data_IF_518524876515
#
_entry.id   IF_518524876515
#
_cell.length_a   1.000
_cell.length_b   1.000
_cell.length_c   1.000
_cell.angle_alpha   90.00
_cell.angle_beta   90.00
_cell.angle_gamma   90.00
#
_symmetry.space_group_name_H-M   'P 1'
#
loop_
_entity.id
_entity.type
_entity.pdbx_description
1 polymer ?
#
# COMPACT_ATOMS: atom_id res chain seq x y z
N UNK A 1 -15.80 -0.25 -15.65
CA UNK A 1 -14.95 0.87 -15.51
C UNK A 1 -14.82 1.49 -14.76
N UNK A 2 -14.57 2.54 -13.78
CA UNK A 2 -14.79 3.66 -13.01
C UNK A 2 -15.36 4.65 -13.61
N UNK A 3 -14.68 4.82 -14.91
CA UNK A 3 -15.19 5.79 -15.81
C UNK A 3 -16.10 6.04 -16.60
N UNK A 4 -16.58 4.49 -17.09
CA UNK A 4 -17.78 3.80 -17.38
C UNK A 4 -18.91 4.10 -16.51
N UNK A 5 -18.83 3.99 -15.24
CA UNK A 5 -19.74 3.99 -14.38
C UNK A 5 -20.08 5.64 -13.83
N UNK A 6 -19.04 6.44 -14.31
CA UNK A 6 -19.39 8.11 -14.12
C UNK A 6 -18.29 8.30 -12.56
N UNK A 7 -17.30 7.23 -12.09
CA UNK A 7 -16.68 7.69 -10.98
C UNK A 7 -15.42 8.27 -11.52
N UNK A 8 -14.14 8.60 -11.01
CA UNK A 8 -13.39 9.44 -10.95
C UNK A 8 -12.63 8.85 -9.65
N UNK A 9 -11.44 8.81 -9.72
CA UNK A 9 -9.98 8.38 -8.61
C UNK A 9 -9.72 9.67 -8.03
N UNK A 10 -10.47 10.49 -6.63
CA UNK A 10 -9.76 11.72 -6.45
C UNK A 10 -8.33 11.20 -5.99
N UNK A 11 -8.09 10.46 -5.00
CA UNK A 11 -6.75 10.54 -3.73
C UNK A 11 -6.24 8.64 -4.86
N UNK A 12 -4.75 8.28 -4.60
CA UNK A 12 -4.51 7.76 -4.37
C UNK A 12 -3.04 7.59 -3.25
N UNK A 13 -3.27 7.04 -2.18
CA UNK A 13 -2.85 6.66 -0.54
C UNK A 13 -1.76 5.57 -0.90
N UNK A 14 -0.77 5.87 -0.65
CA UNK A 14 1.03 4.53 -1.12
C UNK A 14 1.01 4.50 0.50
N UNK A 15 1.11 3.43 1.09
CA UNK A 15 1.46 2.99 2.37
C UNK A 15 2.97 2.74 2.20
N UNK A 16 3.75 3.01 2.75
CA UNK A 16 5.20 2.83 2.34
C UNK A 16 5.62 2.40 3.98
N UNK A 17 6.40 1.18 3.50
CA UNK A 17 7.28 0.62 4.96
C UNK A 17 8.43 -0.52 4.62
N UNK A 18 9.37 0.08 5.24
CA UNK A 18 10.46 -0.70 4.80
C UNK A 18 10.79 -2.07 4.83
N UNK A 19 11.33 -2.90 3.66
CA UNK A 19 10.90 -4.02 3.67
C UNK A 19 11.17 -5.18 4.16
N UNK A 20 11.89 -4.89 5.28
CA UNK A 20 12.43 -5.90 6.65
C UNK A 20 11.21 -5.88 7.47
N UNK A 21 10.23 -4.96 7.57
CA UNK A 21 9.66 -5.15 8.36
C UNK A 21 8.21 -5.62 7.96
N UNK A 22 8.01 -5.70 6.36
CA UNK A 22 7.14 -6.16 5.92
C UNK A 22 7.51 -7.99 5.67
N UNK A 23 8.48 -8.26 5.91
CA UNK A 23 8.88 -9.89 5.69
C UNK A 23 8.78 -10.02 6.97
N UNK A 24 8.85 -9.67 8.53
CA UNK A 24 8.41 -9.89 9.58
C UNK A 24 7.29 -10.08 10.00
N UNK A 25 6.47 -8.98 9.91
CA UNK A 25 4.98 -8.74 9.57
C UNK A 25 4.60 -10.37 8.60
N UNK A 26 4.95 -10.64 7.86
CA UNK A 26 4.45 -11.97 7.24
C UNK A 26 4.88 -12.74 7.66
N UNK A 27 6.07 -13.00 8.45
CA UNK A 27 6.40 -14.31 8.66
C UNK A 27 5.74 -14.67 10.38
N UNK A 28 5.86 -13.65 10.93
CA UNK A 28 4.33 -13.56 11.71
C UNK A 28 3.20 -14.40 11.77
N UNK A 29 2.77 -13.29 10.86
CA UNK A 29 1.28 -13.97 9.98
C UNK A 29 1.29 -15.36 10.42
N UNK A 30 2.57 -16.28 9.14
CA UNK A 30 2.76 -17.42 8.80
C UNK A 30 2.50 -18.08 9.96
N UNK A 31 3.27 -18.04 10.93
CA UNK A 31 3.05 -18.85 12.40
C UNK A 31 2.00 -18.47 13.36
N UNK A 32 1.29 -17.36 13.57
CA UNK A 32 0.09 -17.16 14.03
C UNK A 32 -1.48 -18.29 13.72
N UNK A 33 -1.85 -17.70 12.10
CA UNK A 33 -2.72 -17.84 10.98
C UNK A 33 -2.81 -19.49 10.40
N UNK A 34 -1.39 -19.85 10.78
CA UNK A 34 -0.89 -21.19 10.04
C UNK A 34 -0.71 -21.34 8.47
N UNK A 35 -0.77 -20.17 8.00
CA UNK A 35 -0.51 -20.00 6.49
C UNK A 35 0.73 -20.58 6.10
N UNK A 36 0.73 -21.78 5.74
CA UNK A 36 2.08 -22.41 5.40
C UNK A 36 2.98 -22.06 3.94
N UNK A 37 2.01 -21.18 2.79
CA UNK A 37 2.50 -20.20 1.34
C UNK A 37 3.26 -19.24 1.74
N UNK A 38 3.23 -18.72 3.37
CA UNK A 38 3.97 -17.62 3.64
C UNK A 38 5.28 -17.72 3.98
N UNK A 39 6.30 -18.66 2.99
CA UNK A 39 7.73 -18.59 3.05
C UNK A 39 8.65 -17.56 2.61
N UNK A 40 9.70 -17.54 3.32
CA UNK A 40 10.59 -16.10 2.86
C UNK A 40 11.10 -16.22 1.54
N UNK A 41 10.87 -17.47 0.57
CA UNK A 41 11.59 -17.63 -0.39
C UNK A 41 9.86 -16.29 -1.29
N UNK A 42 8.76 -16.87 -0.65
CA UNK A 42 7.65 -16.78 -1.45
C UNK A 42 7.04 -15.04 -1.04
N UNK A 43 7.87 -14.48 0.20
CA UNK A 43 7.76 -13.13 0.37
C UNK A 43 8.33 -12.80 -0.42
N UNK A 44 9.63 -12.66 -0.81
CA UNK A 44 10.38 -11.80 -1.49
C UNK A 44 10.21 -11.64 -2.81
N UNK A 45 9.70 -13.19 -3.32
CA UNK A 45 8.76 -12.86 -4.78
C UNK A 45 8.11 -11.73 -4.53
N UNK A 46 7.56 -12.19 -3.99
CA UNK A 46 6.03 -11.24 -3.82
C UNK A 46 6.66 -9.60 -4.06
N UNK A 47 7.38 -9.23 -3.04
CA UNK A 47 7.92 -8.17 -3.06
C UNK A 47 8.72 -7.44 -4.20
N UNK A 48 9.70 -8.44 -4.65
CA UNK A 48 9.81 -8.13 -6.53
C UNK A 48 8.94 -7.84 -7.29
N UNK A 49 7.84 -8.72 -7.35
CA UNK A 49 6.39 -8.35 -7.84
C UNK A 49 5.94 -7.15 -7.83
N UNK A 50 6.08 -7.06 -6.41
CA UNK A 50 5.41 -5.52 -6.14
C UNK A 50 5.89 -4.59 -6.84
N UNK A 51 7.11 -4.27 -6.87
CA UNK A 51 8.16 -2.98 -7.25
C UNK A 51 8.08 -3.36 -8.90
N UNK A 52 7.69 -4.78 -9.54
CA UNK A 52 8.28 -4.38 -11.04
C UNK A 52 6.84 -3.85 -11.56
N UNK A 53 5.56 -4.02 -10.46
CA UNK A 53 3.94 -4.52 -11.68
C UNK A 53 3.31 -3.32 -10.79
N UNK A 54 3.43 -3.48 -9.70
CA UNK A 54 2.42 -2.15 -8.88
C UNK A 54 3.10 -0.75 -8.97
N UNK A 55 4.33 -0.58 -8.78
CA UNK A 55 4.73 1.17 -8.37
C UNK A 55 4.55 1.31 -10.07
N UNK A 56 4.50 0.73 -11.24
CA UNK A 56 3.93 1.49 -12.40
C UNK A 56 2.72 2.19 -12.53
N UNK A 57 1.59 1.84 -10.73
CA UNK A 57 0.12 2.03 -10.93
C UNK A 57 0.10 3.03 -10.52
N UNK A 58 1.74 4.05 -9.41
CA UNK A 58 1.34 5.42 -8.53
C UNK A 58 1.52 6.08 -9.82
N UNK A 59 2.57 5.66 -10.94
CA UNK A 59 3.06 6.59 -11.74
C UNK A 59 1.84 6.71 -13.25
N UNK A 60 1.18 5.64 -12.93
CA UNK A 60 -0.41 5.87 -14.02
C UNK A 60 -1.14 6.96 -13.50
N UNK A 61 -1.90 7.28 -11.99
CA UNK A 61 -2.40 7.64 -11.51
C UNK A 61 -1.74 9.21 -11.58
N UNK A 62 -0.04 9.03 -11.54
CA UNK A 62 0.08 10.26 -11.26
C UNK A 62 0.48 11.19 -12.49
N UNK A 63 0.32 10.69 -13.74
CA UNK A 63 0.18 10.87 -14.79
C UNK A 63 -1.27 11.49 -15.40
N UNK A 64 -2.21 11.06 -14.56
CA UNK A 64 -3.40 11.30 -14.93
C UNK A 64 -4.16 12.79 -13.92
N UNK A 65 -3.05 13.57 -13.17
CA UNK A 65 -2.81 14.39 -12.16
C UNK A 65 -3.96 13.67 -10.82
N UNK A 66 -3.85 12.61 -10.61
CA UNK A 66 -4.72 12.19 -9.23
C UNK A 66 -4.22 12.42 -8.48
N UNK A 67 -3.98 13.02 -7.20
CA UNK A 67 -3.42 13.03 -5.95
C UNK A 67 -3.16 11.90 -5.70
N UNK A 68 -1.41 11.84 -5.01
CA UNK A 68 -0.63 10.64 -4.39
C UNK A 68 -0.13 10.87 -3.21
N UNK A 69 -0.64 10.48 -2.31
CA UNK A 69 -0.33 10.71 -0.74
C UNK A 69 0.34 9.81 -0.25
N UNK A 70 1.84 9.56 -0.24
CA UNK A 70 2.78 8.64 0.21
C UNK A 70 3.07 9.14 2.04
N UNK A 71 2.50 7.82 2.48
CA UNK A 71 2.14 7.49 4.33
C UNK A 71 3.07 6.68 4.70
N UNK A 72 3.71 7.07 5.44
CA UNK A 72 4.70 6.12 6.69
C UNK A 72 3.38 4.71 7.42
N UNK A 73 3.36 3.56 6.58
CA UNK A 73 2.82 2.91 7.14
C UNK A 73 3.64 1.90 8.63
N UNK A 74 4.76 2.35 9.51
CA UNK A 74 5.13 1.99 10.19
C UNK A 74 4.51 2.25 11.78
N UNK A 75 4.86 1.70 12.74
CA UNK A 75 4.05 1.77 13.80
C UNK A 75 2.52 1.19 14.10
N UNK A 76 1.21 1.36 15.17
CA UNK A 76 0.10 0.77 15.69
C UNK A 76 -0.86 1.46 14.58
N UNK A 77 -1.67 0.31 14.13
CA UNK A 77 -2.85 0.73 13.73
C UNK A 77 -3.25 1.92 13.54
N UNK A 78 -3.90 2.40 14.79
CA UNK A 78 -3.79 3.83 14.99
C UNK A 78 -3.07 5.06 14.80
N UNK A 79 -2.24 5.08 14.77
CA UNK A 79 -0.90 6.20 14.50
C UNK A 79 -0.69 5.74 12.72
N UNK A 80 -1.48 5.11 11.90
CA UNK A 80 -1.19 4.57 10.60
C UNK A 80 -2.51 5.29 10.03
N UNK A 81 -3.69 4.51 10.59
CA UNK A 81 -5.00 5.39 10.72
C UNK A 81 -5.07 7.16 10.82
N UNK A 82 -4.91 7.22 11.94
CA UNK A 82 -4.41 9.05 12.21
C UNK A 82 -3.81 9.81 10.89
N UNK A 83 -2.69 9.25 10.81
CA UNK A 83 -1.95 9.51 9.08
C UNK A 83 -2.66 9.79 7.79
N UNK A 84 -3.73 8.62 7.51
CA UNK A 84 -4.58 8.42 6.41
C UNK A 84 -5.02 9.48 6.43
N UNK A 85 -5.83 9.48 7.55
CA UNK A 85 -6.76 10.44 8.24
C UNK A 85 -6.70 12.15 8.04
N UNK A 86 -5.11 12.32 7.97
CA UNK A 86 -4.65 13.35 7.91
C UNK A 86 -4.70 13.86 6.11
N UNK A 87 -4.16 13.07 5.67
CA UNK A 87 -4.15 13.24 4.03
C UNK A 87 -4.89 13.21 3.58
N UNK A 88 -6.37 12.82 3.84
CA UNK A 88 -7.61 12.99 2.99
C UNK A 88 -8.30 14.55 3.28
N UNK A 89 -8.25 14.57 4.42
CA UNK A 89 -8.39 16.04 4.74
C UNK A 89 -7.83 17.30 4.05
N UNK A 90 -6.67 17.14 4.06
CA UNK A 90 -5.75 17.90 3.12
C UNK A 90 -6.29 17.97 1.71
N UNK A 91 -6.44 16.80 0.92
CA UNK A 91 -6.83 16.52 -0.43
C UNK A 91 -8.19 16.75 -0.64
N UNK A 92 -9.12 17.33 0.07
CA UNK A 92 -10.50 17.95 -0.34
C UNK A 92 -10.51 19.52 0.25
N UNK A 93 -9.48 20.22 -0.52
CA UNK A 93 -9.29 21.68 -0.11
C UNK A 93 -9.24 22.11 -1.77
#
# INVERSE_FOLDING_TARGET
MLAEEGHRVDLVIALEVPEGDLIERLLHRAKVEGRADDTRKAITERMHEYHKLTEAVLDHYARQGVALERINGTGTPEQVFDRIRRAIVISSR
#
